data_IF_656666661706
#
_entry.id   IF_656666661706
#
_cell.length_a   1.000
_cell.length_b   1.000
_cell.length_c   1.000
_cell.angle_alpha   90.00
_cell.angle_beta   90.00
_cell.angle_gamma   90.00
#
_symmetry.space_group_name_H-M   'P 1'
#
loop_
_entity.id
_entity.type
_entity.pdbx_description
1 polymer ?
#
# COMPACT_ATOMS: atom_id res chain seq x y z
N UNK A 1 -32.68 -5.14 -66.77
CA UNK A 1 -32.84 -5.64 -65.46
C UNK A 1 -32.71 -7.26 -65.15
N UNK A 2 -30.93 -7.57 -64.74
CA UNK A 2 -30.86 -8.59 -64.98
C UNK A 2 -30.76 -9.36 -63.08
N UNK A 3 -31.51 -10.31 -63.09
CA UNK A 3 -31.19 -11.09 -61.41
C UNK A 3 -30.16 -12.06 -61.96
N UNK A 4 -29.21 -12.14 -61.39
CA UNK A 4 -28.83 -13.40 -60.75
C UNK A 4 -28.28 -14.10 -59.72
N UNK A 5 -28.62 -14.80 -58.95
CA UNK A 5 -28.72 -15.62 -57.59
C UNK A 5 -27.35 -16.15 -57.60
N UNK A 6 -27.34 -17.12 -56.39
CA UNK A 6 -26.44 -18.20 -56.21
C UNK A 6 -25.35 -18.47 -55.12
N UNK A 7 -25.72 -19.23 -53.72
CA UNK A 7 -24.71 -19.90 -53.45
C UNK A 7 -23.08 -19.43 -52.68
N UNK A 8 -23.21 -19.76 -51.27
CA UNK A 8 -22.47 -20.66 -51.06
C UNK A 8 -22.04 -21.08 -49.14
N UNK A 9 -22.68 -21.62 -48.83
CA UNK A 9 -22.35 -21.88 -46.94
C UNK A 9 -21.69 -22.10 -47.32
N UNK A 10 -19.89 -22.20 -46.43
CA UNK A 10 -19.00 -22.81 -45.44
C UNK A 10 -18.42 -22.41 -44.39
N UNK A 11 -18.50 -22.64 -43.18
CA UNK A 11 -17.75 -22.59 -42.01
C UNK A 11 -16.76 -23.59 -42.11
N UNK A 12 -15.48 -22.83 -42.38
CA UNK A 12 -14.14 -23.67 -41.96
C UNK A 12 -13.15 -22.70 -41.19
N UNK A 13 -13.08 -23.19 -40.13
CA UNK A 13 -12.72 -23.34 -38.53
C UNK A 13 -10.68 -22.77 -38.92
N UNK A 14 -10.46 -22.59 -38.63
CA UNK A 14 -8.98 -22.04 -38.30
C UNK A 14 -8.54 -21.68 -36.48
N UNK A 15 -7.94 -22.54 -36.05
CA UNK A 15 -8.05 -22.69 -34.87
C UNK A 15 -7.03 -21.35 -34.64
N UNK A 16 -7.25 -20.64 -33.62
CA UNK A 16 -6.35 -19.91 -33.06
C UNK A 16 -6.44 -20.13 -31.21
N UNK A 17 -5.39 -21.23 -30.89
CA UNK A 17 -5.31 -21.58 -29.09
C UNK A 17 -4.58 -20.57 -28.80
N UNK A 18 -5.12 -19.45 -28.95
CA UNK A 18 -4.81 -18.19 -27.77
C UNK A 18 -5.21 -18.15 -26.62
N UNK A 19 -4.81 -19.65 -25.81
CA UNK A 19 -4.08 -19.48 -24.57
C UNK A 19 -3.97 -18.03 -24.08
N UNK A 20 -5.55 -17.49 -23.03
CA UNK A 20 -5.63 -15.95 -22.58
C UNK A 20 -4.26 -16.27 -21.31
N UNK A 21 -3.34 -14.86 -21.24
CA UNK A 21 -2.21 -14.73 -20.74
C UNK A 21 -2.72 -15.05 -18.89
N UNK A 22 -1.94 -16.10 -18.38
CA UNK A 22 -2.32 -16.55 -17.03
C UNK A 22 -2.80 -15.30 -16.41
N UNK A 23 -3.75 -15.34 -16.16
CA UNK A 23 -4.02 -14.01 -15.05
C UNK A 23 -2.99 -13.83 -13.78
N UNK A 24 -2.18 -13.28 -13.89
CA UNK A 24 -1.09 -13.09 -12.29
C UNK A 24 -2.02 -12.70 -11.64
N UNK A 25 -2.48 -13.14 -10.33
CA UNK A 25 -3.03 -12.31 -9.60
C UNK A 25 -2.54 -11.51 -8.60
N UNK A 26 -3.53 -10.53 -9.21
CA UNK A 26 -3.25 -9.26 -8.99
C UNK A 26 -4.14 -8.85 -7.42
N UNK A 27 -3.19 -9.65 -6.65
CA UNK A 27 -3.52 -9.73 -4.95
C UNK A 27 -3.13 -8.26 -4.73
N UNK A 28 -4.67 -7.25 -5.13
CA UNK A 28 -4.93 -6.33 -4.69
C UNK A 28 -4.20 -6.18 -2.60
N UNK A 29 -3.27 -6.05 -2.09
CA UNK A 29 -2.53 -6.56 -1.13
C UNK A 29 -3.03 -5.83 -0.05
N UNK A 30 -3.54 -6.56 0.79
CA UNK A 30 -3.61 -6.31 2.48
C UNK A 30 -2.88 -5.10 3.15
N UNK A 31 -1.41 -5.53 2.09
CA UNK A 31 -0.03 -5.12 2.29
C UNK A 31 0.08 -3.47 2.38
N UNK A 32 -0.71 -2.59 1.50
CA UNK A 32 -0.98 -1.24 1.57
C UNK A 32 -1.52 -0.36 2.55
N UNK A 33 -2.08 -1.13 3.74
CA UNK A 33 -2.47 -0.92 4.80
C UNK A 33 -1.69 -0.99 6.06
N UNK A 34 -1.00 -1.95 6.02
CA UNK A 34 0.34 -2.81 6.46
C UNK A 34 1.55 -2.02 6.69
N UNK A 35 1.62 -1.75 5.06
CA UNK A 35 3.02 -0.61 4.42
C UNK A 35 2.71 0.88 5.32
N UNK A 36 1.59 1.13 5.29
CA UNK A 36 1.40 2.86 5.77
C UNK A 36 1.57 3.01 7.31
N UNK A 37 0.83 1.53 8.28
CA UNK A 37 1.50 1.83 9.64
C UNK A 37 2.53 1.19 9.67
N UNK A 38 3.87 0.86 9.11
CA UNK A 38 4.77 0.43 9.18
C UNK A 38 5.64 1.65 9.20
N UNK A 39 5.41 2.54 7.72
CA UNK A 39 6.04 4.17 7.48
C UNK A 39 5.67 4.62 8.75
N UNK A 40 4.31 5.05 9.10
CA UNK A 40 4.20 5.71 10.68
C UNK A 40 5.27 5.15 11.51
N UNK A 41 5.34 3.81 11.62
CA UNK A 41 6.03 3.48 13.02
C UNK A 41 7.49 3.97 12.83
N UNK A 42 8.09 3.75 11.58
CA UNK A 42 9.41 4.18 11.04
C UNK A 42 9.78 5.40 11.22
N UNK A 43 9.01 6.24 10.99
CA UNK A 43 8.40 7.22 10.75
C UNK A 43 9.08 8.48 12.28
N UNK A 44 8.13 7.86 13.17
CA UNK A 44 8.39 8.02 14.42
C UNK A 44 9.64 7.34 15.27
N UNK A 45 9.65 5.93 15.04
CA UNK A 45 10.78 5.61 15.49
C UNK A 45 12.22 6.24 15.29
N UNK A 46 12.34 6.64 14.17
CA UNK A 46 13.58 7.72 13.60
C UNK A 46 13.54 8.81 14.57
N UNK A 47 12.18 9.33 14.81
CA UNK A 47 12.32 10.54 15.72
C UNK A 47 12.62 10.48 16.92
N UNK A 48 12.20 9.35 17.69
CA UNK A 48 12.28 9.08 19.07
C UNK A 48 13.75 8.68 18.80
N UNK A 49 14.89 7.85 18.08
CA UNK A 49 15.80 6.93 18.60
C UNK A 49 17.11 8.34 18.09
N UNK A 50 16.95 9.16 17.00
CA UNK A 50 17.44 10.15 16.74
C UNK A 50 17.45 11.38 17.14
N UNK A 51 16.45 11.35 18.68
CA UNK A 51 16.16 12.42 19.33
C UNK A 51 15.68 13.79 18.19
N UNK A 52 15.21 13.42 17.26
CA UNK A 52 14.52 14.73 16.27
C UNK A 52 13.41 15.57 17.24
N UNK A 53 13.44 16.63 16.63
CA UNK A 53 12.46 17.40 16.56
C UNK A 53 10.74 16.79 15.97
N UNK A 54 9.71 17.05 16.35
CA UNK A 54 8.47 16.50 15.27
C UNK A 54 8.80 17.06 14.53
N UNK A 55 9.24 18.38 14.07
CA UNK A 55 9.01 19.26 12.66
C UNK A 55 9.77 18.44 12.03
N UNK A 56 10.60 17.26 12.41
CA UNK A 56 11.93 16.70 11.53
C UNK A 56 11.40 16.09 10.11
N UNK A 57 10.13 15.51 9.98
CA UNK A 57 9.57 14.85 8.50
C UNK A 57 8.85 16.16 7.65
N UNK A 58 8.62 17.30 8.32
CA UNK A 58 8.47 17.99 7.36
C UNK A 58 9.62 19.10 6.28
N UNK A 59 10.95 18.24 6.31
CA UNK A 59 12.03 18.74 5.35
C UNK A 59 11.58 18.02 4.07
N UNK A 60 11.94 19.29 3.26
CA UNK A 60 11.07 18.97 2.06
C UNK A 60 11.98 17.94 1.38
N UNK A 61 13.13 17.78 1.15
CA UNK A 61 14.24 17.21 0.60
C UNK A 61 14.01 15.43 1.45
N UNK A 62 13.45 15.32 2.60
CA UNK A 62 12.75 14.48 2.84
C UNK A 62 11.59 13.75 2.15
N UNK A 63 10.79 14.56 1.96
CA UNK A 63 9.59 14.44 1.31
C UNK A 63 9.54 13.80 -0.07
N UNK A 64 10.76 14.15 -1.04
CA UNK A 64 10.79 13.77 -2.07
C UNK A 64 11.41 12.11 -2.41
N UNK A 65 11.71 11.77 -0.87
CA UNK A 65 12.55 10.35 -1.46
C UNK A 65 11.74 9.20 -1.32
N UNK A 66 10.00 9.62 -0.07
CA UNK A 66 9.21 8.55 -0.63
C UNK A 66 8.94 8.76 -1.55
N UNK A 67 8.50 9.94 -2.15
CA UNK A 67 7.19 10.10 -3.50
C UNK A 67 8.19 9.71 -4.94
N UNK A 68 9.22 9.57 -4.89
CA UNK A 68 10.51 9.15 -5.90
C UNK A 68 9.85 7.36 -6.38
N UNK A 69 9.48 6.80 -4.96
CA UNK A 69 9.71 5.86 -4.65
C UNK A 69 8.26 5.05 -4.52
N UNK A 70 7.11 5.65 -3.85
CA UNK A 70 5.84 4.97 -3.45
C UNK A 70 5.23 6.64 -3.16
N UNK A 71 4.64 7.26 -4.49
CA UNK A 71 3.39 8.29 -3.84
C UNK A 71 2.21 8.10 -3.27
N UNK A 72 2.05 6.61 -3.01
CA UNK A 72 0.61 6.60 -1.77
C UNK A 72 1.33 6.03 -0.42
N UNK A 73 2.60 5.60 -0.63
CA UNK A 73 2.92 5.14 1.05
C UNK A 73 3.41 7.17 1.39
N UNK A 74 3.93 7.94 0.41
CA UNK A 74 4.64 9.26 1.03
C UNK A 74 3.26 10.65 1.35
N UNK A 75 1.97 9.76 1.27
CA UNK A 75 0.80 10.96 1.58
C UNK A 75 0.52 10.36 3.37
N UNK A 76 1.38 8.98 2.99
CA UNK A 76 0.85 8.36 4.33
C UNK A 76 1.60 8.88 5.56
N UNK A 77 2.75 9.34 5.22
CA UNK A 77 4.02 9.90 6.33
C UNK A 77 3.00 10.80 7.06
N UNK A 78 3.53 11.27 8.10
CA UNK A 78 2.66 12.26 9.16
C UNK A 78 4.46 13.37 9.23
N UNK A 79 3.50 14.24 8.04
CA UNK A 79 4.52 15.52 7.80
C UNK A 79 4.33 16.53 8.02
N UNK A 80 3.47 16.71 9.04
CA UNK A 80 3.47 17.62 10.35
C UNK A 80 4.19 17.50 12.00
N UNK A 81 4.52 18.23 12.45
CA UNK A 81 4.78 18.55 13.75
C UNK A 81 3.62 17.90 14.74
N UNK A 82 2.34 18.09 14.20
CA UNK A 82 1.02 17.63 14.77
C UNK A 82 0.68 16.09 14.57
N UNK A 83 0.66 16.04 12.94
CA UNK A 83 0.16 14.43 12.38
C UNK A 83 1.32 13.42 12.98
N UNK A 84 2.76 13.87 13.76
CA UNK A 84 3.50 13.28 13.88
C UNK A 84 3.32 13.07 15.27
N UNK A 85 3.27 14.19 16.53
CA UNK A 85 2.50 14.05 18.07
C UNK A 85 1.41 13.03 17.94
N UNK A 86 0.49 13.45 17.31
CA UNK A 86 -1.11 12.40 16.97
C UNK A 86 -0.59 10.61 16.66
N UNK A 87 0.50 10.73 15.68
CA UNK A 87 0.35 8.68 15.36
C UNK A 87 1.89 8.97 16.62
N UNK A 88 2.74 9.34 17.06
CA UNK A 88 3.26 8.78 18.68
C UNK A 88 2.08 8.06 19.42
N UNK A 89 1.08 9.18 19.98
CA UNK A 89 0.32 9.28 21.09
C UNK A 89 -0.41 7.75 20.65
N UNK A 90 -1.04 7.53 19.38
CA UNK A 90 -2.06 6.66 19.14
C UNK A 90 -1.18 5.81 18.76
N UNK A 91 0.43 5.27 18.36
CA UNK A 91 1.10 3.93 18.75
C UNK A 91 1.29 3.85 19.85
N UNK A 92 2.03 4.84 20.49
CA UNK A 92 1.56 3.92 22.51
C UNK A 92 0.93 3.53 22.68
N UNK A 93 -0.51 3.90 22.69
CA UNK A 93 -2.07 3.64 23.24
C UNK A 93 -1.87 2.22 22.64
N UNK A 94 -1.60 1.89 21.26
CA UNK A 94 -1.60 0.72 20.70
C UNK A 94 -0.76 -0.41 21.31
N UNK A 95 0.36 -0.12 21.02
CA UNK A 95 1.66 -0.67 21.67
C UNK A 95 1.56 -1.29 23.14
N UNK A 96 1.24 -0.42 23.86
CA UNK A 96 0.96 -0.14 25.68
C UNK A 96 -0.24 -1.31 25.47
N UNK A 97 -1.37 -1.21 25.03
CA UNK A 97 -2.35 -2.39 25.32
C UNK A 97 -2.09 -3.48 24.78
N UNK A 98 -1.51 -3.64 23.48
CA UNK A 98 -0.31 -4.96 23.29
C UNK A 98 0.11 -5.46 24.64
N UNK A 99 0.89 -4.71 24.96
CA UNK A 99 1.84 -5.42 25.68
C UNK A 99 1.00 -6.02 27.04
N UNK A 100 0.39 -4.67 27.25
CA UNK A 100 -0.74 -5.71 28.74
C UNK A 100 -1.30 -6.73 28.47
N UNK A 101 -2.04 -6.97 27.01
CA UNK A 101 -2.73 -7.93 26.71
C UNK A 101 -1.63 -9.33 26.90
N UNK A 102 -0.20 -9.39 26.39
CA UNK A 102 0.59 -9.98 26.76
C UNK A 102 0.95 -10.57 28.06
N UNK A 103 1.32 -9.78 28.74
CA UNK A 103 1.55 -9.62 30.44
C UNK A 103 0.71 -10.28 31.07
N UNK A 104 -1.06 -10.01 31.18
CA UNK A 104 -2.15 -10.83 31.61
C UNK A 104 -1.79 -12.06 31.19
N UNK A 105 -2.07 -12.43 30.06
CA UNK A 105 -1.51 -13.41 29.67
C UNK A 105 -0.39 -14.72 29.97
N UNK A 106 0.72 -13.67 30.30
CA UNK A 106 1.92 -14.46 31.00
C UNK A 106 1.64 -14.55 32.49
N UNK A 107 0.42 -14.09 32.93
CA UNK A 107 0.90 -14.02 34.64
C UNK A 107 -0.10 -14.67 34.74
N UNK A 108 -1.42 -15.48 33.87
CA UNK A 108 -2.15 -16.69 34.16
C UNK A 108 -2.01 -18.02 33.63
#
# INVERSE_FOLDING_TARGET
MITEADGNAYEDSSRADSQPPSKRRCLELPTARSNVNKAKELTVGWIVTANLPFTAPSNPYLRRMPDLHDASLAKEVPWSRQSVRDTMRKLFEVKKGAISCQLEKAVT
#
